data_IF_620339212359
#
_entry.id   IF_620339212359
#
_cell.length_a   1.000
_cell.length_b   1.000
_cell.length_c   1.000
_cell.angle_alpha   90.00
_cell.angle_beta   90.00
_cell.angle_gamma   90.00
#
_symmetry.space_group_name_H-M   'P 1'
#
loop_
_entity.id
_entity.type
_entity.pdbx_description
1 polymer ?
#
# COMPACT_ATOMS: atom_id res chain seq x y z
N UNK A 1 16.15 -19.25 24.46
CA UNK A 1 14.75 -18.72 24.34
C UNK A 1 14.86 -17.06 23.35
N UNK A 2 14.04 -17.24 21.94
CA UNK A 2 14.05 -15.96 21.61
C UNK A 2 12.64 -15.42 22.43
N UNK A 3 12.82 -14.04 21.58
CA UNK A 3 12.20 -12.88 22.74
C UNK A 3 10.42 -13.63 22.54
N UNK A 4 9.67 -13.08 23.26
CA UNK A 4 8.53 -13.43 23.51
C UNK A 4 7.37 -11.82 22.52
N UNK A 5 6.24 -12.58 22.21
CA UNK A 5 5.43 -11.53 21.17
C UNK A 5 5.34 -10.59 21.99
N UNK A 6 5.26 -10.37 23.36
CA UNK A 6 5.10 -9.06 24.53
C UNK A 6 6.21 -8.64 24.15
N UNK A 7 7.37 -9.12 24.56
CA UNK A 7 8.52 -8.66 24.35
C UNK A 7 8.62 -7.54 23.17
N UNK A 8 8.45 -8.08 22.32
CA UNK A 8 8.60 -8.03 20.54
C UNK A 8 7.47 -6.14 20.45
N UNK A 9 6.88 -6.79 21.11
CA UNK A 9 5.53 -5.75 20.86
C UNK A 9 6.01 -3.88 21.41
N UNK A 10 6.28 -4.68 23.05
CA UNK A 10 6.79 -3.71 23.82
C UNK A 10 7.91 -2.47 23.00
N UNK A 11 9.27 -3.63 22.67
CA UNK A 11 9.85 -2.94 22.07
C UNK A 11 9.70 -2.33 20.57
N UNK A 12 8.75 -2.73 19.86
CA UNK A 12 8.44 -2.01 19.20
C UNK A 12 7.69 -0.65 19.18
N UNK A 13 6.95 -0.61 20.29
CA UNK A 13 5.91 0.75 20.95
C UNK A 13 7.51 1.51 21.55
N UNK A 14 8.08 1.60 22.12
CA UNK A 14 8.81 2.04 22.30
C UNK A 14 9.98 2.84 21.44
N UNK A 15 9.99 2.31 20.22
CA UNK A 15 10.73 2.71 19.11
C UNK A 15 9.64 3.61 18.68
N UNK A 16 8.82 3.45 18.34
CA UNK A 16 7.38 4.72 17.80
C UNK A 16 7.54 5.48 18.82
N UNK A 17 7.47 5.83 19.98
CA UNK A 17 7.62 6.70 21.01
C UNK A 17 8.45 7.35 20.78
N UNK A 18 10.00 6.72 20.55
CA UNK A 18 11.42 7.63 20.51
C UNK A 18 11.08 8.39 19.41
N UNK A 19 10.60 7.69 18.19
CA UNK A 19 10.80 8.13 16.83
C UNK A 19 9.73 8.95 15.87
N UNK A 20 8.47 8.31 16.78
CA UNK A 20 7.09 9.17 15.36
C UNK A 20 6.80 10.57 15.53
N UNK A 21 7.52 10.84 17.24
CA UNK A 21 7.36 12.67 16.96
C UNK A 21 8.43 13.52 16.09
N UNK A 22 9.08 13.17 15.30
CA UNK A 22 9.83 13.09 14.28
C UNK A 22 9.58 12.95 12.68
N UNK A 23 9.34 11.89 12.82
CA UNK A 23 8.96 11.04 11.84
C UNK A 23 7.29 11.11 11.02
N UNK A 24 6.46 10.73 12.04
CA UNK A 24 5.04 11.14 11.65
C UNK A 24 4.36 10.04 11.60
N UNK A 25 5.06 8.31 10.94
CA UNK A 25 4.61 7.71 10.22
C UNK A 25 3.50 6.93 10.94
N UNK A 26 3.07 6.86 12.32
CA UNK A 26 2.39 6.26 12.48
C UNK A 26 0.86 7.26 12.88
N UNK A 27 -0.05 6.50 12.92
CA UNK A 27 -0.95 7.11 13.42
C UNK A 27 -2.11 7.02 14.25
N UNK A 28 -2.03 5.66 14.53
CA UNK A 28 -2.75 5.07 15.96
C UNK A 28 -1.98 3.79 16.55
N UNK A 29 -1.40 3.82 17.96
CA UNK A 29 -1.13 2.27 17.93
C UNK A 29 -2.45 1.86 18.15
N UNK A 30 -2.24 0.09 18.47
CA UNK A 30 -3.55 -0.69 19.14
C UNK A 30 -3.69 -0.63 20.24
N UNK A 31 -4.46 -0.02 20.94
CA UNK A 31 -4.19 -0.11 22.93
C UNK A 31 -4.39 -1.26 23.28
N UNK A 32 -5.15 -2.54 22.37
CA UNK A 32 -5.17 -3.63 22.88
C UNK A 32 -3.91 -4.36 22.33
N UNK A 33 -2.80 -4.15 21.41
CA UNK A 33 -1.56 -4.65 20.97
C UNK A 33 -0.87 -5.90 22.09
N UNK A 34 -0.19 -4.87 23.16
CA UNK A 34 0.10 -5.89 24.22
C UNK A 34 -0.27 -7.14 24.90
N UNK A 35 -1.78 -6.79 25.31
CA UNK A 35 -3.17 -8.21 25.28
C UNK A 35 -3.08 -9.64 24.50
N UNK A 36 -3.28 -8.42 23.09
CA UNK A 36 -3.42 -9.60 21.79
C UNK A 36 -1.50 -10.19 21.93
N UNK A 37 -0.42 -9.62 22.19
CA UNK A 37 0.57 -10.39 22.81
C UNK A 37 0.86 -11.08 23.20
N UNK A 38 0.14 -10.87 24.83
CA UNK A 38 0.02 -11.77 25.93
C UNK A 38 -0.88 -12.88 25.42
N UNK A 39 -1.81 -12.92 24.92
CA UNK A 39 -2.75 -13.93 24.41
C UNK A 39 -1.98 -15.05 23.25
N UNK A 40 -1.27 -14.77 22.37
CA UNK A 40 -0.95 -14.96 21.68
C UNK A 40 0.61 -15.98 22.36
N UNK A 41 1.38 -15.28 23.21
CA UNK A 41 2.17 -15.88 23.62
C UNK A 41 1.75 -17.03 24.76
N UNK A 42 0.83 -17.23 24.85
CA UNK A 42 0.29 -18.31 26.04
C UNK A 42 -0.58 -19.20 25.16
N UNK A 43 -0.68 -18.85 23.72
CA UNK A 43 -1.44 -20.08 23.02
C UNK A 43 -0.39 -21.39 22.81
N UNK A 44 -0.85 -22.95 22.70
CA UNK A 44 0.33 -23.58 22.60
C UNK A 44 -0.04 -24.26 21.00
N UNK A 45 0.84 -23.40 20.47
CA UNK A 45 0.55 -23.56 18.44
C UNK A 45 1.78 -23.68 17.98
N UNK A 46 2.02 -23.88 17.10
CA UNK A 46 3.28 -24.00 16.47
C UNK A 46 3.70 -22.81 15.94
N UNK A 47 4.88 -22.10 17.10
CA UNK A 47 5.16 -20.74 16.43
C UNK A 47 5.78 -20.73 14.85
N UNK A 48 5.16 -20.29 14.06
CA UNK A 48 6.09 -20.57 12.46
C UNK A 48 6.66 -18.96 12.38
N UNK A 49 7.15 -18.71 11.16
CA UNK A 49 8.08 -17.45 11.43
C UNK A 49 7.64 -15.97 11.90
N UNK A 50 6.50 -15.20 11.42
CA UNK A 50 5.46 -14.60 11.95
C UNK A 50 5.37 -14.29 12.95
N UNK A 51 5.28 -15.85 13.69
CA UNK A 51 5.09 -15.38 15.21
C UNK A 51 5.34 -14.77 15.97
N UNK A 52 4.84 -13.75 16.55
CA UNK A 52 4.85 -12.15 17.71
C UNK A 52 5.59 -11.54 17.22
N UNK A 53 5.34 -11.21 15.55
CA UNK A 53 6.24 -9.99 14.84
C UNK A 53 4.88 -9.32 14.83
N UNK A 54 5.46 -7.71 15.41
CA UNK A 54 4.71 -6.73 15.08
C UNK A 54 4.77 -5.95 13.78
N UNK A 55 3.14 -5.88 13.11
CA UNK A 55 3.36 -4.91 12.00
C UNK A 55 2.48 -3.94 12.35
N UNK A 56 3.31 -2.71 11.71
CA UNK A 56 1.74 -1.88 11.02
C UNK A 56 0.99 -2.23 9.55
N UNK A 57 -0.05 -1.40 9.57
CA UNK A 57 -0.75 -1.69 7.93
C UNK A 57 -1.29 -0.16 8.11
N UNK A 58 -1.08 0.40 6.69
CA UNK A 58 -1.83 1.22 5.98
C UNK A 58 -3.04 1.85 6.46
N UNK A 59 -3.57 2.62 7.12
CA UNK A 59 -4.65 3.64 7.33
C UNK A 59 -5.97 3.27 6.81
N UNK A 60 -6.05 2.85 5.31
CA UNK A 60 -6.83 2.33 4.29
C UNK A 60 -7.81 1.01 4.47
N UNK A 61 -6.57 0.33 5.44
CA UNK A 61 -6.84 -1.16 5.58
C UNK A 61 -7.61 -1.45 7.00
N UNK A 62 -9.11 -2.24 7.10
CA UNK A 62 -9.81 -2.65 8.31
C UNK A 62 -8.65 -3.80 8.99
N UNK A 63 -8.76 -3.45 10.33
CA UNK A 63 -8.29 -4.41 11.27
C UNK A 63 -9.31 -4.31 12.42
N UNK A 64 -9.41 -5.44 12.91
CA UNK A 64 -10.31 -5.80 14.03
C UNK A 64 -9.53 -5.00 15.44
N UNK A 65 -10.11 -4.57 16.34
CA UNK A 65 -9.94 -3.77 17.41
C UNK A 65 -10.65 -2.62 17.62
N UNK A 66 -10.04 -1.35 18.33
CA UNK A 66 -10.94 -0.01 18.49
C UNK A 66 -9.62 0.71 17.72
N UNK A 67 -9.18 0.21 16.13
CA UNK A 67 -8.77 1.06 15.62
C UNK A 67 -9.64 1.14 14.29
N UNK A 68 -9.87 3.24 14.25
CA UNK A 68 -10.45 3.42 12.93
C UNK A 68 -9.66 2.98 11.88
N UNK A 69 -10.40 3.46 10.28
CA UNK A 69 -10.01 3.05 9.08
C UNK A 69 -10.55 4.18 8.41
N UNK A 70 -9.43 5.41 8.25
CA UNK A 70 -9.70 6.36 8.12
C UNK A 70 -9.29 6.79 6.73
N UNK A 71 -8.52 6.24 6.06
CA UNK A 71 -7.53 7.14 4.76
C UNK A 71 -6.78 7.95 5.00
N UNK A 72 -7.15 8.65 6.28
CA UNK A 72 -6.07 9.69 6.50
C UNK A 72 -7.50 10.76 6.84
N UNK A 73 -8.38 10.77 6.69
CA UNK A 73 -9.80 11.58 6.63
C UNK A 73 -10.58 12.16 7.70
N UNK A 74 -10.90 13.11 8.47
CA UNK A 74 -12.01 13.03 8.93
C UNK A 74 -13.48 12.48 8.48
N UNK A 75 -13.84 12.24 7.44
CA UNK A 75 -15.17 11.48 7.13
C UNK A 75 -14.49 10.37 7.68
N UNK A 76 -14.05 9.34 7.89
CA UNK A 76 -13.75 8.06 8.33
C UNK A 76 -13.04 8.02 9.59
N UNK A 77 -12.90 8.80 10.46
CA UNK A 77 -12.21 9.19 11.67
C UNK A 77 -13.29 8.32 12.50
N UNK A 78 -14.68 8.00 12.48
CA UNK A 78 -14.74 6.96 13.32
C UNK A 78 -15.57 5.47 12.75
N UNK A 79 -14.73 5.45 12.08
CA UNK A 79 -14.66 4.40 11.09
C UNK A 79 -13.73 3.39 11.63
N UNK A 80 -14.81 2.53 12.72
CA UNK A 80 -14.23 1.71 13.82
C UNK A 80 -15.06 -0.02 13.15
N UNK A 81 -14.98 -0.67 12.85
CA UNK A 81 -15.49 -1.44 11.77
C UNK A 81 -15.66 -2.86 12.58
N UNK A 82 -14.69 -3.23 13.88
CA UNK A 82 -14.44 -4.50 14.88
C UNK A 82 -13.80 -5.60 13.89
N UNK A 83 -13.53 -5.64 12.92
CA UNK A 83 -13.48 -6.57 11.60
C UNK A 83 -11.90 -6.69 10.97
N UNK A 84 -11.34 -7.90 10.72
CA UNK A 84 -10.51 -7.70 9.46
C UNK A 84 -10.54 -7.65 8.83
N UNK A 85 -9.99 -6.98 7.48
CA UNK A 85 -9.71 -7.48 6.27
C UNK A 85 -9.14 -8.90 5.62
N UNK A 86 -9.62 -9.63 5.09
CA UNK A 86 -9.23 -11.01 4.59
C UNK A 86 -7.59 -11.44 5.02
N UNK A 87 -6.06 -10.26 4.14
CA UNK A 87 -5.04 -10.52 4.45
C UNK A 87 -4.83 -9.74 6.08
N UNK A 88 -5.48 -8.81 6.48
CA UNK A 88 -5.19 -9.17 8.68
C UNK A 88 -5.40 -10.16 9.17
N UNK A 89 -6.80 -10.72 8.80
CA UNK A 89 -7.53 -12.27 9.66
C UNK A 89 -6.28 -13.08 9.26
N UNK A 90 -5.78 -13.13 8.06
CA UNK A 90 -4.56 -14.38 7.67
C UNK A 90 -2.95 -14.35 8.37
N UNK A 91 -2.85 -13.08 8.14
CA UNK A 91 -1.52 -12.32 8.96
C UNK A 91 -1.47 -12.29 10.50
N UNK A 92 -2.93 -12.53 11.25
CA UNK A 92 -2.82 -12.73 12.54
C UNK A 92 -3.13 -14.39 12.95
N UNK A 93 -3.51 -14.79 11.94
CA UNK A 93 -3.42 -16.24 11.57
C UNK A 93 -1.92 -16.95 11.73
N UNK A 94 -1.64 -16.49 10.73
CA UNK A 94 -0.07 -17.07 10.84
C UNK A 94 1.00 -16.50 12.01
N UNK A 95 0.40 -15.71 12.95
CA UNK A 95 0.48 -15.38 14.66
C UNK A 95 1.63 -13.50 14.32
N UNK A 96 1.28 -13.14 13.32
CA UNK A 96 1.83 -11.60 13.44
C UNK A 96 0.57 -10.82 14.45
N UNK A 97 1.39 -9.81 14.85
CA UNK A 97 0.46 -9.02 15.93
C UNK A 97 0.27 -7.57 15.42
N UNK A 98 -1.13 -7.00 15.00
CA UNK A 98 -1.29 -6.11 14.24
C UNK A 98 -1.10 -4.94 15.43
N UNK A 99 0.16 -4.40 15.28
CA UNK A 99 0.52 -3.10 16.60
C UNK A 99 -0.47 -1.57 15.89
N UNK A 100 -1.12 -1.46 15.01
CA UNK A 100 -1.12 -0.04 14.83
C UNK A 100 -1.51 0.26 13.15
N UNK A 101 -2.08 1.82 13.14
CA UNK A 101 -2.05 1.41 11.90
C UNK A 101 -0.83 2.56 11.24
N UNK A 102 -0.70 3.17 9.82
CA UNK A 102 0.30 3.78 9.58
C UNK A 102 -0.06 5.21 8.58
N UNK A 103 0.34 6.08 9.04
CA UNK A 103 -0.19 7.91 8.20
C UNK A 103 0.10 7.14 6.50
N UNK A 104 -0.79 8.21 5.68
CA UNK A 104 -0.83 8.05 4.43
C UNK A 104 -0.97 9.67 3.45
N UNK A 105 -0.62 9.36 2.49
CA UNK A 105 -1.02 10.68 1.66
C UNK A 105 -2.84 10.02 2.03
N UNK A 106 -3.49 11.35 1.96
CA UNK A 106 -4.97 10.99 2.29
C UNK A 106 -5.71 10.72 0.99
N UNK A 107 -6.53 9.88 1.22
CA UNK A 107 -7.72 8.95 0.43
C UNK A 107 -6.38 8.64 -0.43
N UNK A 108 -5.00 7.43 -0.24
CA UNK A 108 -4.40 7.17 -1.13
C UNK A 108 -3.84 8.33 -2.39
N UNK A 109 -4.00 9.39 -1.98
CA UNK A 109 -3.47 10.30 -2.70
C UNK A 109 -3.90 11.11 -3.93
N UNK A 110 -5.66 10.25 -4.19
CA UNK A 110 -6.23 10.52 -5.01
C UNK A 110 -7.88 11.64 -4.67
N UNK A 111 -7.28 12.43 -4.01
CA UNK A 111 -7.84 13.83 -3.65
C UNK A 111 -8.26 15.12 -4.51
N UNK A 112 -6.99 15.68 -4.56
CA UNK A 112 -6.51 16.66 -5.55
C UNK A 112 -4.95 16.60 -5.77
N UNK A 113 -4.84 17.79 -7.12
CA UNK A 113 -4.10 17.78 -8.10
C UNK A 113 -2.74 18.01 -7.24
N UNK A 114 -2.68 19.14 -6.50
CA UNK A 114 -1.55 19.69 -5.59
C UNK A 114 -1.19 18.94 -4.24
N UNK A 115 -1.90 17.77 -4.19
CA UNK A 115 -1.66 16.99 -3.07
C UNK A 115 0.16 16.55 -2.96
N UNK A 116 0.07 16.94 -1.29
CA UNK A 116 1.25 16.25 -0.97
C UNK A 116 1.60 15.06 0.09
N UNK A 117 2.26 14.54 -0.86
CA UNK A 117 2.42 13.36 -0.16
C UNK A 117 3.38 12.75 0.77
N UNK A 118 2.28 12.02 1.66
CA UNK A 118 2.37 11.44 2.86
C UNK A 118 1.53 12.99 3.81
N UNK A 119 0.83 13.80 3.66
CA UNK A 119 0.24 14.38 4.07
C UNK A 119 -1.47 13.72 4.17
N UNK A 120 -1.80 14.04 5.31
CA UNK A 120 -3.76 13.99 5.50
C UNK A 120 -4.12 14.51 6.68
N UNK A 121 -5.09 15.10 6.55
CA UNK A 121 -6.22 15.87 7.57
C UNK A 121 -6.55 15.25 8.76
N UNK A 122 -6.49 13.88 9.08
CA UNK A 122 -5.90 13.27 10.81
C UNK A 122 -4.44 14.04 10.82
N UNK A 123 -3.69 12.85 10.34
CA UNK A 123 -2.33 12.48 10.69
C UNK A 123 -1.18 13.50 10.70
N UNK A 124 -1.61 14.67 9.45
CA UNK A 124 -0.45 15.29 9.01
C UNK A 124 0.58 14.54 8.49
N UNK A 125 1.58 15.53 8.20
CA UNK A 125 2.69 15.43 7.05
C UNK A 125 3.59 13.90 7.82
N UNK A 126 3.41 13.22 7.12
CA UNK A 126 4.95 12.20 7.06
C UNK A 126 6.25 12.65 6.67
N UNK A 127 7.60 12.58 6.99
CA UNK A 127 8.74 12.91 6.54
C UNK A 127 9.13 11.32 6.69
N UNK A 128 10.49 11.48 5.79
CA UNK A 128 11.20 11.12 5.56
C UNK A 128 12.48 10.99 6.65
N UNK A 129 12.73 9.79 7.19
CA UNK A 129 13.57 9.30 7.79
C UNK A 129 15.10 9.88 7.83
N UNK A 130 15.05 9.43 6.17
CA UNK A 130 17.07 9.91 5.83
C UNK A 130 17.24 11.27 5.43
N UNK A 131 16.30 12.40 5.81
CA UNK A 131 15.98 13.96 6.03
C UNK A 131 14.81 13.89 5.57
N UNK A 132 14.29 14.90 7.28
CA UNK A 132 13.15 15.36 7.29
C UNK A 132 12.04 16.22 6.74
N UNK A 133 13.15 16.94 5.95
CA UNK A 133 12.73 17.89 5.14
C UNK A 133 12.51 17.15 3.62
N UNK A 134 11.96 16.23 3.17
CA UNK A 134 12.47 15.42 2.42
C UNK A 134 10.75 14.98 2.23
N UNK A 135 10.36 14.67 0.99
CA UNK A 135 9.05 13.55 0.72
C UNK A 135 9.58 12.29 1.17
N UNK A 136 8.48 11.78 1.54
CA UNK A 136 8.90 10.08 1.66
C UNK A 136 7.69 9.77 0.66
N UNK A 137 7.79 10.03 -0.24
CA UNK A 137 6.38 9.61 -1.40
C UNK A 137 5.37 9.33 -0.74
N UNK A 138 4.38 8.74 -1.09
CA UNK A 138 3.22 8.25 -0.82
C UNK A 138 2.64 6.79 -1.91
N UNK A 139 1.40 6.41 -1.98
CA UNK A 139 0.40 6.80 -0.98
C UNK A 139 0.60 6.15 0.47
N UNK A 140 1.50 4.97 0.29
CA UNK A 140 2.09 4.09 2.00
C UNK A 140 3.29 4.99 2.61
N UNK A 141 2.66 5.73 2.76
CA UNK A 141 4.17 6.82 3.42
C UNK A 141 4.52 6.45 4.83
N UNK A 142 3.91 6.59 5.71
CA UNK A 142 3.77 6.21 6.75
C UNK A 142 4.42 4.66 7.10
N UNK A 143 4.12 3.43 5.84
CA UNK A 143 4.27 2.29 6.02
C UNK A 143 6.28 2.21 5.64
N UNK A 144 5.91 2.89 4.87
CA UNK A 144 7.46 3.01 3.81
C UNK A 144 8.28 3.84 5.67
N UNK A 145 8.55 5.25 5.82
CA UNK A 145 8.51 5.60 6.94
C UNK A 145 9.20 5.32 7.73
N UNK A 146 8.18 4.27 8.28
CA UNK A 146 8.07 3.50 10.04
C UNK A 146 9.21 2.09 10.09
N UNK A 147 9.01 2.02 8.76
CA UNK A 147 10.32 0.39 8.59
C UNK A 147 11.38 0.72 8.39
N UNK A 148 11.63 1.90 7.40
CA UNK A 148 13.02 2.94 7.06
C UNK A 148 13.85 3.27 8.47
N UNK A 149 12.84 4.32 9.31
CA UNK A 149 13.03 4.65 10.65
C UNK A 149 13.85 3.00 11.62
N UNK A 150 13.26 2.15 11.51
CA UNK A 150 13.16 0.86 12.40
C UNK A 150 12.47 1.17 13.29
N UNK A 151 11.25 1.28 13.50
CA UNK A 151 9.90 1.43 14.51
C UNK A 151 9.45 0.01 14.37
N UNK A 152 9.33 -0.45 13.14
CA UNK A 152 8.92 -1.99 12.94
C UNK A 152 9.89 -2.38 11.70
N UNK A 153 9.66 -3.73 11.70
CA UNK A 153 10.69 -4.80 10.85
C UNK A 153 10.11 -4.83 9.27
N UNK A 154 8.53 -4.42 9.14
CA UNK A 154 7.24 -4.67 8.35
C UNK A 154 6.37 -3.70 8.29
N UNK A 155 5.14 -3.44 7.05
CA UNK A 155 4.70 -2.98 7.33
C UNK A 155 3.52 -3.29 6.13
N UNK A 156 2.38 -3.01 5.97
CA UNK A 156 1.84 -3.35 4.78
C UNK A 156 1.10 -2.18 4.23
N UNK A 157 1.66 -2.02 3.04
CA UNK A 157 0.73 -0.84 2.14
C UNK A 157 -0.23 -1.35 1.19
N UNK A 158 -0.62 -0.38 0.19
CA UNK A 158 -1.40 -0.63 -0.91
C UNK A 158 -0.91 0.39 -2.05
N UNK A 159 -1.20 -0.37 -2.97
CA UNK A 159 -0.95 -0.07 -4.63
C UNK A 159 -1.85 0.27 -5.48
N UNK A 160 -2.22 1.25 -6.21
CA UNK A 160 -2.48 1.64 -7.41
C UNK A 160 -2.09 1.74 -8.05
N UNK A 161 -1.37 2.93 -8.51
CA UNK A 161 -0.14 3.03 -9.28
C UNK A 161 1.06 3.88 -8.20
N UNK A 162 2.65 2.64 -8.25
CA UNK A 162 3.42 3.60 -7.36
C UNK A 162 3.36 3.56 -6.03
N UNK A 163 1.62 3.22 -5.10
CA UNK A 163 1.93 3.55 -3.63
C UNK A 163 2.56 2.83 -2.50
N UNK A 164 2.84 1.65 -3.22
CA UNK A 164 3.91 0.87 -2.31
C UNK A 164 5.41 1.17 -2.94
N UNK A 165 5.64 0.74 -4.08
CA UNK A 165 7.22 0.64 -4.71
C UNK A 165 7.87 2.22 -4.76
N UNK A 166 7.57 3.38 -5.17
CA UNK A 166 7.62 4.36 -4.70
C UNK A 166 8.44 5.14 -3.26
N UNK A 167 7.01 5.13 -2.21
CA UNK A 167 7.54 4.89 -1.04
C UNK A 167 8.70 3.90 -0.13
N UNK A 168 8.37 3.07 -0.90
CA UNK A 168 9.71 2.17 -0.53
C UNK A 168 11.10 2.14 -1.07
N UNK A 169 10.71 2.66 -2.41
CA UNK A 169 12.32 3.30 -2.79
C UNK A 169 12.84 4.48 -1.86
N UNK A 170 11.78 5.47 -1.99
CA UNK A 170 12.44 6.49 -1.34
C UNK A 170 13.02 6.92 0.16
N UNK A 171 12.02 6.01 0.62
CA UNK A 171 12.39 5.19 1.64
C UNK A 171 13.57 4.35 2.40
N UNK A 172 14.16 3.85 1.11
CA UNK A 172 15.51 2.78 0.66
C UNK A 172 15.16 1.28 1.61
N UNK A 173 14.03 1.01 1.34
CA UNK A 173 13.30 -0.15 2.02
C UNK A 173 13.23 -1.33 0.79
N UNK A 174 12.27 -2.71 0.85
CA UNK A 174 12.28 -3.36 0.04
C UNK A 174 10.28 -2.80 0.02
N UNK A 175 9.73 -3.30 -1.52
CA UNK A 175 8.10 -2.77 -0.90
C UNK A 175 7.66 -3.75 -2.27
N UNK A 176 6.55 -4.49 -1.72
CA UNK A 176 6.58 -5.67 -2.83
C UNK A 176 5.03 -5.25 -3.31
N UNK A 177 4.48 -5.30 -5.10
CA UNK A 177 3.23 -5.03 -5.30
C UNK A 177 3.10 -6.24 -6.23
N UNK A 178 1.69 -6.87 -5.59
CA UNK A 178 1.77 -8.36 -6.03
C UNK A 178 0.71 -8.32 -7.37
N UNK A 179 0.78 -9.25 -8.14
CA UNK A 179 -0.27 -9.08 -9.43
C UNK A 179 -2.11 -9.21 -8.73
N UNK A 180 -2.90 -8.05 -9.07
CA UNK A 180 -3.99 -8.12 -8.93
C UNK A 180 -4.80 -9.13 -8.82
N UNK A 181 -5.23 -9.30 -7.34
CA UNK A 181 -6.34 -10.77 -7.28
C UNK A 181 -5.05 -11.81 -6.75
N UNK A 182 -3.90 -11.42 -6.11
CA UNK A 182 -3.46 -12.46 -5.74
C UNK A 182 -3.91 -12.28 -4.10
N UNK A 183 -3.92 -10.76 -3.67
CA UNK A 183 -4.47 -10.76 -1.93
C UNK A 183 -5.59 -9.95 -1.84
N UNK A 184 -6.64 -10.43 -1.29
CA UNK A 184 -7.85 -9.98 -1.28
C UNK A 184 -7.98 -8.34 -0.99
N UNK A 185 -9.07 -7.44 -1.39
CA UNK A 185 -9.30 -6.01 -1.70
C UNK A 185 -10.06 -5.68 -0.77
N UNK A 186 -10.80 -6.92 0.13
CA UNK A 186 -12.04 -6.57 0.81
C UNK A 186 -12.18 -6.08 2.06
N UNK A 187 -12.28 -4.96 2.17
CA UNK A 187 -12.34 -4.58 3.47
C UNK A 187 -11.27 -3.45 3.64
N UNK A 188 -10.71 -3.06 2.48
CA UNK A 188 -9.73 -1.85 2.24
C UNK A 188 -10.52 -0.86 1.76
N UNK A 189 -10.10 0.52 1.89
CA UNK A 189 -10.88 2.00 1.73
C UNK A 189 -10.23 2.16 0.08
N UNK A 190 -11.26 1.64 -0.93
CA UNK A 190 -10.35 1.48 -2.38
C UNK A 190 -10.33 2.96 -3.30
N UNK A 191 -9.74 2.42 -4.21
CA UNK A 191 -9.37 3.41 -5.30
C UNK A 191 -9.78 2.77 -6.38
N UNK A 192 -8.94 1.74 -7.12
CA UNK A 192 -9.54 1.20 -7.89
C UNK A 192 -9.29 -0.11 -7.78
N UNK A 193 -10.65 -1.08 -8.26
CA UNK A 193 -10.66 -2.32 -8.35
C UNK A 193 -9.99 -2.92 -9.98
N UNK A 194 -9.32 -2.50 -10.56
CA UNK A 194 -8.73 -2.72 -11.72
C UNK A 194 -7.48 -2.91 -11.36
N UNK A 195 -6.70 -1.86 -10.50
CA UNK A 195 -5.36 -1.80 -10.29
C UNK A 195 -5.00 -1.79 -8.69
N UNK A 196 -5.86 -2.05 -7.60
CA UNK A 196 -5.81 -1.64 -6.54
C UNK A 196 -4.65 -3.67 -5.75
N UNK A 197 -3.82 -3.40 -5.03
CA UNK A 197 -4.07 -4.50 -4.54
C UNK A 197 -2.91 -4.34 -2.88
N UNK A 198 -2.91 -4.65 -2.10
CA UNK A 198 -2.36 -4.63 -0.63
C UNK A 198 -0.73 -5.26 -0.98
N UNK A 199 0.88 -4.65 -0.25
CA UNK A 199 1.53 -5.16 -0.74
C UNK A 199 2.53 -4.89 0.54
N UNK A 200 3.56 -6.37 0.96
CA UNK A 200 4.81 -5.74 2.25
C UNK A 200 5.39 -4.90 1.81
N UNK A 201 6.08 -4.18 2.78
CA UNK A 201 6.99 -3.28 2.58
C UNK A 201 7.80 -3.29 4.21
N UNK A 202 9.05 -3.74 4.06
CA UNK A 202 9.95 -4.35 4.80
C UNK A 202 11.50 -4.12 4.63
N UNK A 203 12.64 -4.26 5.32
CA UNK A 203 13.94 -4.17 5.11
C UNK A 203 14.55 -5.80 4.08
N UNK A 204 13.67 -6.61 4.08
CA UNK A 204 14.38 -7.48 3.68
C UNK A 204 13.09 -8.32 3.15
N UNK A 205 13.67 -8.80 1.43
CA UNK A 205 13.13 -9.94 0.57
C UNK A 205 12.78 -10.89 1.12
N UNK A 206 12.85 -11.67 2.38
CA UNK A 206 12.32 -12.67 2.71
C UNK A 206 11.61 -12.59 3.75
N UNK A 207 11.57 -11.41 4.52
CA UNK A 207 10.65 -10.99 4.79
C UNK A 207 9.08 -10.73 3.94
N UNK A 208 9.43 -9.49 2.86
CA UNK A 208 8.16 -9.74 2.04
C UNK A 208 7.71 -11.29 1.29
N UNK A 209 8.08 -12.24 1.68
CA UNK A 209 7.91 -12.96 0.84
C UNK A 209 7.38 -14.11 2.17
N UNK A 210 7.65 -13.97 3.17
CA UNK A 210 7.12 -14.42 4.61
C UNK A 210 5.57 -14.00 4.54
N UNK A 211 5.41 -12.55 4.66
CA UNK A 211 3.94 -11.94 4.78
C UNK A 211 3.13 -12.23 3.44
N UNK A 212 3.68 -12.63 2.43
CA UNK A 212 2.80 -12.45 1.34
C UNK A 212 2.78 -14.27 1.05
N UNK A 213 2.81 -14.71 1.65
CA UNK A 213 2.60 -16.64 2.05
C UNK A 213 1.53 -16.49 2.89
N UNK A 214 1.05 -15.43 3.46
CA UNK A 214 0.18 -15.26 4.37
C UNK A 214 -0.67 -14.86 4.06
N UNK A 215 -0.44 -13.38 3.46
CA UNK A 215 -1.39 -12.56 3.19
C UNK A 215 -2.34 -13.49 1.62
N UNK A 216 -1.53 -14.00 0.93
CA UNK A 216 -2.53 -14.17 -0.56
C UNK A 216 -3.15 -15.65 -0.62
N UNK A 217 -4.06 -15.35 -1.23
CA UNK A 217 -5.15 -16.33 -1.31
C UNK A 217 -7.01 -15.81 -1.66
N UNK A 218 -7.50 -16.76 -2.21
CA UNK A 218 -8.94 -16.45 -2.71
C UNK A 218 -9.49 -16.20 -1.56
N UNK A 219 -10.37 -15.13 -2.33
CA UNK A 219 -11.57 -14.68 -1.14
C UNK A 219 -13.18 -14.56 -2.17
N UNK A 220 -14.25 -15.18 -1.52
CA UNK A 220 -15.23 -15.11 -2.37
C UNK A 220 -15.82 -13.72 -2.12
N UNK A 221 -15.66 -12.43 -1.59
CA UNK A 221 -16.32 -11.28 -1.77
C UNK A 221 -14.93 -10.62 -2.82
N UNK A 222 -14.21 -10.84 -3.12
CA UNK A 222 -13.19 -10.53 -3.86
C UNK A 222 -13.27 -11.35 -5.43
N UNK A 223 -13.53 -10.90 -6.38
CA UNK A 223 -13.75 -11.88 -7.63
C UNK A 223 -12.53 -11.65 -8.40
N UNK A 224 -11.55 -10.99 -8.25
CA UNK A 224 -10.21 -10.73 -8.76
C UNK A 224 -9.23 -12.21 -8.38
N UNK A 225 -9.87 -12.43 -7.17
CA UNK A 225 -9.36 -13.60 -5.97
C UNK A 225 -9.56 -14.86 -6.89
N UNK A 226 -9.94 -15.25 -7.67
CA UNK A 226 -10.55 -16.54 -7.82
C UNK A 226 -9.52 -17.04 -8.14
N UNK A 227 -8.53 -17.27 -8.93
CA UNK A 227 -7.29 -18.03 -9.30
C UNK A 227 -6.13 -17.79 -8.57
N UNK A 228 -6.24 -17.11 -7.16
CA UNK A 228 -5.11 -16.77 -6.04
C UNK A 228 -4.57 -18.21 -5.38
N UNK A 229 -5.21 -18.98 -4.80
CA UNK A 229 -4.87 -20.00 -4.62
C UNK A 229 -4.01 -21.41 -5.75
N UNK A 230 -4.28 -20.86 -6.56
CA UNK A 230 -4.13 -22.02 -8.13
C UNK A 230 -2.81 -21.18 -8.09
N UNK A 231 -2.14 -19.61 -8.44
CA UNK A 231 -1.25 -18.99 -8.54
C UNK A 231 -0.13 -19.21 -7.46
N UNK A 232 -0.23 -18.98 -6.23
CA UNK A 232 0.50 -18.99 -5.27
C UNK A 232 1.16 -19.72 -5.18
N UNK A 233 2.36 -19.86 -4.33
CA UNK A 233 3.35 -21.03 -4.20
C UNK A 233 4.48 -20.48 -2.86
N UNK A 234 4.78 -21.40 -2.88
CA UNK A 234 5.47 -20.85 -0.70
C UNK A 234 6.70 -19.86 -1.40
N UNK A 235 6.57 -18.51 -1.81
CA UNK A 235 7.56 -17.68 -1.99
C UNK A 235 8.86 -17.80 -1.38
N UNK A 236 9.09 -17.89 -0.01
CA UNK A 236 9.97 -18.05 0.84
C UNK A 236 11.19 -19.59 0.38
N UNK A 237 10.27 -20.38 -0.20
CA UNK A 237 11.29 -21.52 -0.49
C UNK A 237 11.22 -21.47 -2.75
N UNK A 238 10.63 -20.20 -2.73
CA UNK A 238 11.06 -19.83 -4.10
C UNK A 238 12.76 -19.21 -4.02
N UNK A 239 13.43 -18.74 -3.00
CA UNK A 239 14.34 -17.78 -3.01
C UNK A 239 16.02 -18.69 -2.72
N UNK A 240 16.46 -18.22 -3.70
CA UNK A 240 17.43 -18.84 -4.37
C UNK A 240 18.93 -17.88 -4.22
N UNK A 241 19.93 -18.14 -3.36
CA UNK A 241 20.76 -16.99 -3.99
C UNK A 241 21.54 -16.82 -5.00
N UNK A 242 21.61 -18.02 -6.12
CA UNK A 242 21.89 -18.39 -7.43
C UNK A 242 20.96 -18.17 -8.18
N UNK A 243 19.73 -17.59 -7.98
CA UNK A 243 18.33 -17.12 -8.79
C UNK A 243 18.84 -16.37 -10.14
N UNK A 244 19.73 -15.94 -10.30
CA UNK A 244 19.97 -14.45 -10.95
C UNK A 244 20.80 -15.35 -12.25
N UNK A 245 21.29 -16.74 -12.16
CA UNK A 245 22.53 -17.11 -13.18
C UNK A 245 21.41 -17.34 -13.88
N UNK A 246 21.69 -17.14 -15.36
CA UNK A 246 20.64 -17.41 -16.53
C UNK A 246 19.46 -16.65 -16.85
N UNK A 247 19.20 -15.51 -15.72
CA UNK A 247 17.76 -15.16 -15.58
C UNK A 247 18.41 -14.15 -16.76
N UNK A 248 17.57 -13.62 -17.60
CA UNK A 248 17.20 -12.52 -18.30
C UNK A 248 16.14 -11.69 -18.25
N UNK A 249 17.20 -10.08 -17.87
CA UNK A 249 16.58 -8.93 -17.04
C UNK A 249 16.52 -7.82 -18.37
N UNK A 250 15.16 -7.35 -18.97
CA UNK A 250 15.16 -5.79 -19.70
C UNK A 250 15.28 -4.61 -18.79
N UNK A 251 16.34 -4.32 -18.88
CA UNK A 251 16.35 -2.93 -18.73
C UNK A 251 15.80 -1.31 -19.14
N UNK A 252 15.05 -1.08 -18.36
CA UNK A 252 14.44 0.10 -19.03
C UNK A 252 15.61 1.37 -19.42
N UNK A 253 16.16 1.48 -20.03
CA UNK A 253 17.00 2.54 -20.45
C UNK A 253 16.05 3.91 -20.95
N UNK A 254 15.32 3.52 -21.47
CA UNK A 254 13.93 4.84 -21.71
C UNK A 254 13.30 6.01 -20.37
N UNK A 255 14.01 5.01 -19.00
CA UNK A 255 13.73 5.28 -18.21
C UNK A 255 14.67 6.02 -16.80
N UNK A 256 15.95 6.26 -18.16
CA UNK A 256 16.85 6.54 -16.99
C UNK A 256 17.21 8.29 -17.37
N UNK A 257 17.99 8.86 -17.31
CA UNK A 257 18.82 10.15 -17.51
C UNK A 257 17.62 11.24 -16.64
N UNK A 258 17.19 11.41 -15.39
CA UNK A 258 16.23 12.33 -14.75
C UNK A 258 17.26 13.09 -14.14
N UNK A 259 18.74 12.38 -13.47
CA UNK A 259 20.11 12.69 -12.46
C UNK A 259 20.82 12.31 -12.84
N UNK A 260 22.14 12.28 -13.22
CA UNK A 260 23.29 11.78 -13.23
C UNK A 260 23.98 10.86 -12.03
N UNK A 261 23.70 11.38 -10.53
CA UNK A 261 23.42 10.57 -9.59
C UNK A 261 23.08 9.80 -9.92
N UNK A 262 21.51 9.59 -9.76
CA UNK A 262 20.34 8.26 -9.84
C UNK A 262 21.27 7.30 -10.76
N UNK A 263 21.68 7.59 -12.24
CA UNK A 263 21.72 7.09 -13.01
C UNK A 263 23.37 6.33 -12.56
N UNK A 264 24.05 7.02 -12.33
CA UNK A 264 25.36 6.33 -11.46
C UNK A 264 25.34 5.30 -10.48
N UNK A 265 23.99 5.41 -9.45
CA UNK A 265 23.46 4.23 -8.85
C UNK A 265 23.08 3.08 -9.27
N UNK A 266 22.69 2.85 -10.33
CA UNK A 266 21.23 2.31 -11.48
C UNK A 266 22.93 1.65 -12.18
N UNK A 267 23.38 2.38 -12.49
CA UNK A 267 24.29 1.35 -13.82
C UNK A 267 25.56 0.55 -12.36
N UNK A 268 25.87 0.98 -11.32
CA UNK A 268 25.97 0.21 -10.31
C UNK A 268 25.54 -1.20 -9.79
N UNK A 269 23.98 -1.31 -9.88
CA UNK A 269 23.19 -2.38 -9.40
C UNK A 269 23.09 -3.20 -10.87
N UNK A 270 23.06 -2.51 -12.02
CA UNK A 270 23.05 -3.21 -13.24
C UNK A 270 24.35 -3.97 -13.65
N UNK A 271 25.70 -3.67 -12.94
CA UNK A 271 26.79 -4.66 -12.99
C UNK A 271 27.05 -5.69 -11.86
N UNK A 272 25.75 -5.37 -10.62
CA UNK A 272 25.82 -6.58 -9.36
C UNK A 272 24.96 -7.77 -10.31
N UNK A 273 23.90 -7.72 -10.57
CA UNK A 273 22.98 -7.91 -11.45
C UNK A 273 23.61 -9.15 -11.95
N UNK A 274 24.88 -8.24 -13.38
CA UNK A 274 25.50 -8.88 -14.10
C UNK A 274 26.64 -9.43 -13.52
N UNK A 275 27.15 -9.41 -12.47
CA UNK A 275 28.08 -10.27 -11.94
C UNK A 275 27.82 -11.37 -11.45
N UNK A 276 26.23 -11.68 -10.80
CA UNK A 276 25.14 -12.54 -10.02
C UNK A 276 25.16 -13.85 -11.57
N UNK A 277 25.58 -13.24 -12.46
CA UNK A 277 25.37 -14.15 -13.46
C UNK A 277 23.84 -13.83 -14.41
N UNK A 278 23.28 -12.86 -14.04
CA UNK A 278 22.17 -12.38 -15.30
C UNK A 278 22.81 -11.81 -16.63
N UNK A 279 21.84 -12.36 -17.81
CA UNK A 279 21.95 -11.39 -18.74
C UNK A 279 21.08 -10.19 -19.07
N UNK A 280 22.06 -9.20 -19.46
CA UNK A 280 21.38 -7.95 -18.97
C UNK A 280 20.79 -7.35 -20.95
N UNK A 281 18.97 -7.24 -21.17
CA UNK A 281 19.02 -6.86 -22.22
C UNK A 281 17.96 -5.13 -22.14
N UNK A 282 19.00 -4.55 -23.39
CA UNK A 282 18.96 -2.87 -23.38
C UNK A 282 17.21 -2.79 -23.70
N UNK A 283 16.11 -2.07 -23.28
CA UNK A 283 15.05 -1.65 -23.77
C UNK A 283 15.41 0.20 -24.27
N UNK A 284 15.48 0.10 -25.28
CA UNK A 284 15.75 1.63 -25.28
C UNK A 284 15.06 2.53 -25.42
N UNK A 285 13.65 2.01 -26.05
CA UNK A 285 12.35 2.71 -26.10
C UNK A 285 11.12 2.19 -25.42
N UNK A 286 10.07 3.07 -24.84
CA UNK A 286 8.67 2.33 -24.60
C UNK A 286 7.94 2.47 -26.02
N UNK A 287 7.46 1.33 -26.09
CA UNK A 287 6.75 0.81 -27.81
C UNK A 287 5.37 1.28 -27.91
N UNK A 288 4.90 2.24 -26.69
CA UNK A 288 3.79 2.84 -26.49
C UNK A 288 3.47 4.15 -26.65
N UNK A 289 2.30 4.81 -26.85
CA UNK A 289 2.37 6.31 -26.55
C UNK A 289 1.66 6.17 -25.20
N UNK A 290 3.00 6.63 -24.50
CA UNK A 290 2.86 6.51 -22.70
C UNK A 290 1.54 7.82 -21.97
N UNK A 291 1.28 8.91 -22.99
CA UNK A 291 0.91 9.80 -22.45
C UNK A 291 -1.13 9.06 -22.85
N UNK A 292 -1.30 8.41 -24.30
CA UNK A 292 -2.78 8.29 -24.09
C UNK A 292 -2.79 6.61 -22.89
N UNK A 293 -2.23 6.07 -22.52
CA UNK A 293 -1.80 4.92 -21.47
C UNK A 293 -2.60 6.34 -19.95
N UNK A 294 -1.66 6.55 -20.02
CA UNK A 294 -1.96 7.65 -19.15
C UNK A 294 -3.31 8.60 -18.84
N UNK A 295 -3.60 9.20 -20.19
CA UNK A 295 -4.90 9.35 -20.09
C UNK A 295 -6.18 8.25 -19.86
N UNK A 296 -5.93 7.09 -20.21
CA UNK A 296 -7.05 6.15 -20.22
C UNK A 296 -6.65 5.32 -18.94
N UNK A 297 -5.56 5.62 -18.50
CA UNK A 297 -5.57 5.37 -16.69
C UNK A 297 -6.60 6.20 -15.74
N UNK A 298 -6.21 7.48 -15.98
CA UNK A 298 -6.78 8.59 -15.30
C UNK A 298 -8.10 8.33 -15.98
N UNK A 299 -8.20 8.34 -16.68
CA UNK A 299 -10.04 8.05 -16.75
C UNK A 299 -10.77 5.88 -16.14
N UNK A 300 -10.12 5.40 -16.26
CA UNK A 300 -10.42 4.13 -15.46
C UNK A 300 -10.64 4.04 -14.04
N UNK A 301 -9.53 5.37 -13.28
CA UNK A 301 -9.36 5.82 -11.73
C UNK A 301 -10.69 7.10 -11.57
N UNK A 302 -10.76 7.64 -11.95
CA UNK A 302 -12.02 8.90 -11.79
C UNK A 302 -12.84 7.61 -11.70
N UNK A 303 -13.99 7.04 -12.80
CA UNK A 303 -14.81 5.82 -12.84
C UNK A 303 -14.76 5.18 -11.76
N UNK A 304 -13.59 4.28 -11.56
CA UNK A 304 -13.93 2.99 -10.58
C UNK A 304 -13.72 4.32 -8.99
N UNK A 305 -12.97 4.68 -8.83
CA UNK A 305 -12.80 5.83 -7.45
C UNK A 305 -14.48 5.91 -7.02
N UNK A 306 -15.16 6.58 -7.79
CA UNK A 306 -16.48 6.81 -7.56
C UNK A 306 -17.31 5.58 -6.87
N UNK A 307 -17.35 4.79 -8.37
CA UNK A 307 -18.20 3.58 -7.62
C UNK A 307 -17.63 2.79 -6.80
N UNK A 308 -16.36 2.40 -6.42
CA UNK A 308 -15.88 1.40 -5.34
C UNK A 308 -15.98 2.35 -3.88
N UNK A 309 -15.94 3.59 -3.86
CA UNK A 309 -15.45 4.45 -2.40
C UNK A 309 -17.29 4.62 -2.28
N UNK A 310 -18.33 5.07 -2.83
CA UNK A 310 -19.33 4.70 -2.91
C UNK A 310 -19.74 3.52 -2.15
N UNK A 311 -19.36 2.43 -2.85
CA UNK A 311 -19.70 0.99 -2.45
C UNK A 311 -19.30 0.62 -1.13
N UNK A 312 -18.21 1.09 -0.66
CA UNK A 312 -17.28 0.86 0.97
C UNK A 312 -17.97 2.02 2.05
N UNK A 313 -18.27 3.17 1.12
CA UNK A 313 -19.15 4.15 1.93
C UNK A 313 -20.66 3.57 2.37
N UNK A 314 -21.06 3.29 2.20
CA UNK A 314 -22.25 2.65 1.90
C UNK A 314 -22.31 1.28 3.27
N UNK A 315 -21.21 0.94 3.18
CA UNK A 315 -21.07 -0.65 4.14
C UNK A 315 -20.27 0.03 5.21
N UNK A 316 -20.31 1.10 5.33
CA UNK A 316 -19.63 1.85 6.81
C UNK A 316 -20.51 1.69 7.94
N UNK A 317 -19.96 1.79 9.00
CA UNK A 317 -20.54 2.12 10.71
C UNK A 317 -21.88 2.86 10.66
N UNK A 318 -22.89 2.77 11.56
CA UNK A 318 -23.43 4.35 11.59
C UNK A 318 -23.19 5.65 12.38
N UNK A 319 -21.53 4.89 13.07
CA UNK A 319 -20.83 6.23 13.22
C UNK A 319 -20.44 7.49 12.14
N UNK A 320 -20.16 6.94 11.07
CA UNK A 320 -19.93 7.35 9.55
C UNK A 320 -20.82 7.66 9.33
N UNK A 321 -21.46 9.54 9.17
CA UNK A 321 -22.40 9.50 8.95
C UNK A 321 -22.71 9.92 6.70
N UNK A 322 -21.21 10.26 6.47
CA UNK A 322 -20.73 9.80 4.97
C UNK A 322 -21.07 8.94 4.16
N UNK A 323 -21.70 9.08 3.66
CA UNK A 323 -22.46 7.53 2.88
C UNK A 323 -22.40 7.42 1.20
N UNK A 324 -21.39 9.06 0.51
CA UNK A 324 -21.34 9.13 -0.54
C UNK A 324 -20.00 9.82 -1.13
N UNK A 325 -19.26 9.66 -2.23
CA UNK A 325 -18.11 10.56 -2.61
C UNK A 325 -18.85 12.15 -2.71
N UNK A 326 -20.38 12.29 -3.09
CA UNK A 326 -21.21 13.76 -2.73
C UNK A 326 -20.60 14.21 -1.79
N UNK A 327 -21.37 13.73 -0.75
CA UNK A 327 -21.45 13.84 0.66
C UNK A 327 -19.80 13.99 1.27
N UNK A 328 -18.54 13.45 0.45
CA UNK A 328 -17.56 13.34 0.93
C UNK A 328 -16.93 14.75 0.66
N UNK A 329 -17.08 15.60 -0.26
CA UNK A 329 -16.91 16.69 -1.22
C UNK A 329 -17.62 17.36 -0.67
N UNK A 330 -19.15 17.34 0.35
CA UNK A 330 -19.95 18.37 0.51
C UNK A 330 -18.55 18.69 2.26
N UNK A 331 -18.88 17.41 2.48
CA UNK A 331 -18.24 17.70 4.52
C UNK A 331 -16.42 18.63 4.26
N UNK A 332 -16.11 17.87 3.24
CA UNK A 332 -14.70 18.49 3.00
C UNK A 332 -14.97 20.35 2.45
N UNK A 333 -15.72 20.56 2.21
CA UNK A 333 -16.20 21.98 1.51
C UNK A 333 -17.09 22.61 3.27
N UNK A 334 -17.56 21.98 3.71
CA UNK A 334 -18.00 22.36 5.35
C UNK A 334 -16.86 22.27 6.26
N UNK A 335 -15.56 21.87 6.00
CA UNK A 335 -14.69 21.69 6.69
C UNK A 335 -13.18 22.56 6.15
N UNK A 336 -13.84 23.10 5.53
CA UNK A 336 -12.31 23.77 4.08
C UNK A 336 -10.95 24.10 4.85
N UNK A 337 -11.11 24.94 6.12
CA UNK A 337 -10.06 25.42 6.54
C UNK A 337 -8.71 23.84 7.25
N UNK A 338 -9.39 22.97 7.63
CA UNK A 338 -8.84 21.91 8.01
C UNK A 338 -8.82 20.90 6.49
N UNK A 339 -9.73 20.71 6.19
CA UNK A 339 -9.38 19.70 4.60
C UNK A 339 -9.07 20.28 3.84
N UNK A 340 -9.35 21.72 3.05
CA UNK A 340 -8.84 21.82 1.94
C UNK A 340 -7.64 23.09 2.16
N UNK A 341 -6.94 23.20 3.13
CA UNK A 341 -6.19 24.09 3.62
C UNK A 341 -5.03 24.05 3.07
N UNK A 342 -4.56 22.66 2.36
CA UNK A 342 -3.11 22.81 1.86
C UNK A 342 -3.16 22.45 0.47
N UNK A 343 -4.28 22.26 -0.15
CA UNK A 343 -4.54 21.50 -1.29
C UNK A 343 -5.97 21.28 -1.54
N UNK A 344 -6.91 21.56 -2.62
CA UNK A 344 -7.78 21.13 -3.22
C UNK A 344 -8.33 19.66 -3.01
N UNK A 345 -9.86 19.48 -3.60
CA UNK A 345 -10.52 17.88 -3.39
C UNK A 345 -11.21 18.03 -5.39
N UNK A 346 -10.22 18.43 -6.42
CA UNK A 346 -10.30 18.40 -7.77
C UNK A 346 -10.63 17.03 -8.33
N UNK A 347 -9.86 16.17 -8.24
CA UNK A 347 -10.14 14.89 -8.64
C UNK A 347 -11.20 14.51 -8.30
N UNK A 348 -11.44 14.41 -6.52
CA UNK A 348 -13.01 14.01 -6.52
C UNK A 348 -14.09 14.65 -6.82
N UNK A 349 -14.11 15.79 -7.24
CA UNK A 349 -14.95 16.68 -8.01
C UNK A 349 -15.60 16.41 -9.90
N UNK A 350 -14.41 15.30 -10.18
CA UNK A 350 -13.97 15.16 -11.24
C UNK A 350 -14.38 14.05 -11.31
N UNK A 351 -14.01 12.85 -10.79
CA UNK A 351 -14.71 11.57 -9.91
C UNK A 351 -16.04 11.48 -9.92
N UNK A 352 -16.77 12.57 -8.80
CA UNK A 352 -17.99 12.46 -9.19
C UNK A 352 -19.25 13.12 -10.39
N UNK A 353 -18.71 13.49 -11.60
CA UNK A 353 -19.17 13.88 -12.65
C UNK A 353 -19.25 12.81 -13.64
N UNK A 354 -18.04 11.53 -12.83
CA UNK A 354 -18.60 10.11 -13.70
C UNK A 354 -19.49 9.75 -14.35
N UNK A 355 -19.71 9.10 -15.13
CA UNK A 355 -21.55 8.17 -15.39
C UNK A 355 -21.70 7.10 -15.05
N UNK A 356 -20.42 6.10 -14.48
CA UNK A 356 -20.82 4.83 -14.07
C UNK A 356 -19.77 3.96 -14.57
N UNK A 357 -19.68 2.79 -14.43
CA UNK A 357 -18.93 1.79 -15.23
C UNK A 357 -19.41 1.12 -16.63
N UNK A 358 -20.57 1.49 -16.72
CA UNK A 358 -21.34 0.68 -18.22
C UNK A 358 -21.32 2.13 -19.14
N UNK A 359 -20.78 3.53 -18.94
CA UNK A 359 -20.48 4.16 -19.70
C UNK A 359 -19.35 3.50 -20.83
N UNK A 360 -19.57 4.07 -22.22
CA UNK A 360 -18.43 3.70 -22.98
C UNK A 360 -17.21 4.32 -23.11
N UNK A 361 -17.31 5.73 -22.13
CA UNK A 361 -16.31 6.32 -22.37
C UNK A 361 -14.70 5.35 -21.19
N UNK A 362 -15.75 4.70 -20.41
CA UNK A 362 -14.68 4.48 -19.21
C UNK A 362 -14.28 2.67 -19.91
N UNK A 363 -15.43 2.35 -21.02
CA UNK A 363 -15.48 1.25 -20.75
C UNK A 363 -14.05 1.25 -22.15
N UNK A 364 -13.71 2.45 -22.79
CA UNK A 364 -12.75 2.30 -23.85
C UNK A 364 -11.47 2.33 -23.31
N UNK A 365 -11.68 3.46 -22.16
CA UNK A 365 -10.26 3.90 -21.48
C UNK A 365 -9.49 2.79 -21.17
N UNK A 366 -10.39 2.16 -20.08
CA UNK A 366 -10.08 0.42 -20.09
C UNK A 366 -9.41 -0.36 -20.65
N UNK A 367 -9.85 -0.65 -21.68
CA UNK A 367 -9.24 -1.20 -23.09
C UNK A 367 -7.98 -1.11 -23.38
N UNK A 368 -8.44 0.54 -23.66
CA UNK A 368 -7.02 1.24 -24.05
C UNK A 368 -6.06 1.19 -22.81
N UNK A 369 -5.55 1.37 -21.55
CA UNK A 369 -5.03 1.32 -20.56
C UNK A 369 -4.29 0.00 -20.22
N UNK A 370 -5.41 -1.47 -20.37
CA UNK A 370 -5.15 -2.70 -20.22
C UNK A 370 -4.30 -3.03 -21.55
N UNK A 371 -4.54 -2.89 -22.65
CA UNK A 371 -3.94 -2.94 -23.75
C UNK A 371 -2.69 -2.62 -24.14
N UNK A 372 -2.43 -1.43 -23.61
CA UNK A 372 -1.03 -0.84 -24.04
C UNK A 372 -0.07 -0.63 -22.58
N UNK A 373 -0.62 -0.87 -21.42
CA UNK A 373 0.17 -1.43 -20.20
C UNK A 373 0.50 -2.56 -20.28
N UNK A 374 -0.03 -3.87 -21.35
CA UNK A 374 0.20 -5.24 -21.09
C UNK A 374 0.71 -5.87 -22.86
N UNK A 375 0.15 -6.46 -23.58
CA UNK A 375 0.17 -6.60 -24.70
C UNK A 375 1.35 -5.68 -25.83
N UNK A 376 0.49 -4.68 -26.20
CA UNK A 376 1.46 -3.51 -26.71
C UNK A 376 2.61 -2.88 -26.16
N UNK A 377 2.80 -2.94 -24.46
CA UNK A 377 3.97 -2.55 -23.86
C UNK A 377 4.68 -3.51 -23.96
N UNK A 378 5.25 -3.76 -22.46
CA UNK A 378 6.80 -4.02 -22.40
C UNK A 378 6.76 -6.04 -21.59
N UNK A 379 5.57 -5.94 -21.54
CA UNK A 379 5.11 -7.35 -21.30
C UNK A 379 5.35 -8.61 -21.88
#
# INVERSE_FOLDING_TARGET
MGQTAEQNTRAAIARIEALNPSVNAVLAIDPTAIEEARALDRMRRARGPLFGMPLLIKDNIEARGPLPTTAGSLVLKDNVTGRDAPLVARLRGAGAVILGKTNLSEWANFRGDSSLSGWSGLGGQVRNPHALDRTPCGSSSGSGAAVAAGMVDAAIGTETDGSVTCPAAINGIVGFKPTVGLVSRTHVVPLSHSQDTAGPMTRDVRIAALLLNAMAGSDVADAATAEADARKVDYVAALRPDALKGARIGVMRFATGWSPAVDAVFERALAVLKAQGAELVDIAKLPIDRRKMGDGEHQVLISEFKADLNAYLAGTPASVKTRTLAEAIAFNTANGARELGLFGQETFIEAEATKGLEDPVYKEARATSLRLAGPEGID
#
